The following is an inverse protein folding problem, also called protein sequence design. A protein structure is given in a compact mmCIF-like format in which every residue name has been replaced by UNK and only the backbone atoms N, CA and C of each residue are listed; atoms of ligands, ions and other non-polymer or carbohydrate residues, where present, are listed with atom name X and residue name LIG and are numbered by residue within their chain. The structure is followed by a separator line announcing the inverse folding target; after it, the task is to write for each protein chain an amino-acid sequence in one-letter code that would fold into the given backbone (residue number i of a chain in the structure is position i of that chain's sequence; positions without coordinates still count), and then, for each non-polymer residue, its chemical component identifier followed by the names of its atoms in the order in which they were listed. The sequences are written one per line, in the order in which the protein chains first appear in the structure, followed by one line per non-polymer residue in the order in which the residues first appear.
data_IF_022227898778
#
_entry.id   IF_022227898778
#
_cell.length_a   1.000
_cell.length_b   1.000
_cell.length_c   1.000
_cell.angle_alpha   90.00
_cell.angle_beta   90.00
_cell.angle_gamma   90.00
#
_symmetry.space_group_name_H-M   'P 1'
#
loop_
_entity.id
_entity.type
_entity.pdbx_description
1 polymer ?
#
# COMPACT_ATOMS: atom_id res chain seq x y z
N UNK A 1 -8.97 -13.36 -23.55
CA UNK A 1 -7.90 -12.75 -22.76
C UNK A 1 -7.72 -13.34 -21.57
N UNK A 2 -8.49 -13.11 -20.36
CA UNK A 2 -8.23 -13.53 -18.77
C UNK A 2 -8.03 -15.05 -18.92
N UNK A 3 -8.66 -16.05 -19.58
CA UNK A 3 -7.61 -17.58 -19.68
C UNK A 3 -6.51 -17.91 -20.20
N UNK A 4 -5.74 -16.64 -20.90
CA UNK A 4 -4.02 -16.82 -21.31
C UNK A 4 -3.50 -15.80 -20.06
N UNK A 5 -4.14 -14.89 -19.47
CA UNK A 5 -3.43 -14.65 -18.23
C UNK A 5 -3.52 -15.45 -17.29
N UNK A 6 -4.16 -15.99 -16.87
CA UNK A 6 -4.38 -17.30 -15.97
C UNK A 6 -2.89 -18.41 -16.33
N UNK A 7 -2.76 -18.87 -17.69
CA UNK A 7 -1.91 -19.65 -18.07
C UNK A 7 -0.84 -19.34 -17.92
N UNK A 8 -0.62 -17.43 -17.98
CA UNK A 8 0.71 -17.11 -18.36
C UNK A 8 0.82 -17.44 -17.07
N UNK A 9 0.54 -16.87 -15.94
CA UNK A 9 0.66 -17.15 -14.17
C UNK A 9 0.81 -18.67 -13.59
N UNK A 10 0.26 -19.79 -14.43
CA UNK A 10 0.43 -21.24 -14.54
C UNK A 10 1.89 -21.24 -14.70
N UNK A 11 2.18 -20.85 -16.00
CA UNK A 11 3.26 -21.19 -16.27
C UNK A 11 4.59 -20.51 -15.44
N UNK A 12 4.49 -18.62 -15.69
CA UNK A 12 5.20 -18.44 -14.70
C UNK A 12 5.71 -18.86 -12.62
N UNK A 13 4.53 -19.13 -12.08
CA UNK A 13 4.64 -20.43 -10.88
C UNK A 13 5.50 -21.81 -11.20
N UNK A 14 5.33 -21.94 -12.48
CA UNK A 14 6.07 -23.54 -12.61
C UNK A 14 7.88 -23.02 -13.22
N UNK A 15 7.99 -21.91 -13.54
CA UNK A 15 9.06 -21.24 -14.16
C UNK A 15 10.26 -20.65 -13.10
N UNK A 16 9.28 -19.36 -12.56
CA UNK A 16 9.64 -18.74 -11.93
C UNK A 16 10.71 -19.53 -10.20
N UNK A 17 11.56 -18.44 -9.70
CA UNK A 17 12.44 -18.78 -8.58
C UNK A 17 11.97 -18.74 -7.26
N UNK A 18 11.61 -19.60 -6.22
CA UNK A 18 11.25 -19.62 -5.21
C UNK A 18 12.08 -19.24 -4.17
N UNK A 19 12.39 -18.16 -4.82
CA UNK A 19 13.56 -17.33 -3.54
C UNK A 19 12.60 -16.86 -2.36
N UNK A 20 13.22 -16.51 -1.53
CA UNK A 20 12.78 -15.91 -0.26
C UNK A 20 12.38 -14.38 -0.05
N UNK A 21 11.60 -13.63 0.85
CA UNK A 21 11.21 -12.39 1.27
C UNK A 21 12.52 -11.19 0.64
N UNK A 22 13.66 -11.52 0.70
CA UNK A 22 14.57 -11.10 0.14
C UNK A 22 14.63 -10.50 -0.90
N UNK A 23 14.21 -11.21 -1.95
CA UNK A 23 14.18 -10.76 -3.30
C UNK A 23 13.59 -9.69 -3.71
N UNK A 24 12.61 -9.71 -2.90
CA UNK A 24 11.28 -8.22 -3.63
C UNK A 24 12.52 -6.86 -3.54
N UNK A 25 12.98 -7.28 -2.19
CA UNK A 25 13.80 -5.87 -2.27
C UNK A 25 14.66 -4.90 -3.65
N UNK A 26 14.98 -6.15 -4.52
CA UNK A 26 15.89 -5.54 -5.68
C UNK A 26 14.89 -5.37 -6.56
N UNK A 27 13.19 -5.43 -6.53
CA UNK A 27 12.57 -4.87 -7.09
C UNK A 27 12.42 -6.08 -8.57
N UNK A 28 12.77 -7.47 -8.07
CA UNK A 28 12.74 -8.59 -8.75
C UNK A 28 11.00 -9.19 -8.23
N UNK A 29 10.67 -9.78 -9.18
CA UNK A 29 9.75 -11.03 -9.35
C UNK A 29 9.75 -12.40 -9.03
N UNK A 30 9.20 -13.21 -8.14
CA UNK A 30 9.23 -14.26 -7.50
C UNK A 30 8.47 -15.25 -7.61
N UNK A 31 8.30 -16.67 -7.80
CA UNK A 31 7.15 -17.51 -7.92
C UNK A 31 5.87 -16.97 -6.92
N UNK A 32 6.31 -16.63 -5.75
CA UNK A 32 5.08 -16.21 -4.51
C UNK A 32 4.12 -15.19 -5.30
N UNK A 33 5.24 -13.85 -6.07
CA UNK A 33 4.21 -13.32 -6.39
C UNK A 33 3.32 -13.80 -7.15
N UNK A 34 3.48 -14.51 -8.53
CA UNK A 34 2.83 -14.75 -9.40
C UNK A 34 1.66 -15.94 -9.04
N UNK A 35 2.23 -16.36 -7.94
CA UNK A 35 1.06 -17.28 -7.18
C UNK A 35 -0.03 -16.17 -6.40
N UNK A 36 0.40 -15.10 -5.76
CA UNK A 36 -0.50 -14.10 -5.40
C UNK A 36 -1.09 -13.12 -6.54
N UNK A 37 -0.39 -13.06 -7.74
CA UNK A 37 -1.14 -12.61 -8.91
C UNK A 37 -2.15 -13.31 -9.53
N UNK A 38 -1.91 -14.63 -9.34
CA UNK A 38 -2.67 -15.66 -10.17
C UNK A 38 -4.42 -15.68 -9.60
N UNK A 39 -4.00 -15.64 -8.12
CA UNK A 39 -5.42 -15.48 -7.40
C UNK A 39 -6.33 -14.34 -7.55
N UNK A 40 -5.11 -12.84 -7.60
CA UNK A 40 -6.15 -11.75 -7.73
C UNK A 40 -6.83 -12.22 -9.04
N UNK A 41 -6.16 -12.46 -10.20
CA UNK A 41 -6.64 -12.56 -11.34
C UNK A 41 -8.08 -13.68 -11.63
N UNK A 42 -7.91 -14.91 -10.96
CA UNK A 42 -8.87 -15.66 -10.60
C UNK A 42 -10.08 -15.26 -10.26
N UNK A 43 -9.46 -14.68 -8.71
CA UNK A 43 -11.00 -14.32 -8.54
C UNK A 43 -11.80 -13.15 -9.19
N UNK A 44 -10.94 -11.80 -9.65
CA UNK A 44 -11.22 -11.12 -10.50
C UNK A 44 -12.40 -11.62 -11.56
N UNK A 45 -11.10 -12.73 -12.41
CA UNK A 45 -12.38 -13.24 -13.58
C UNK A 45 -13.48 -14.19 -13.26
N UNK A 46 -13.67 -14.89 -12.10
CA UNK A 46 -14.70 -15.86 -11.75
C UNK A 46 -15.67 -15.07 -11.14
N UNK A 47 -14.72 -13.81 -10.05
CA UNK A 47 -16.71 -13.15 -9.45
C UNK A 47 -16.91 -11.96 -10.74
N UNK A 48 -16.20 -11.42 -11.17
CA UNK A 48 -17.08 -10.17 -11.79
C UNK A 48 -17.56 -10.41 -13.33
N UNK A 49 -16.58 -11.41 -13.92
CA UNK A 49 -16.87 -11.15 -15.18
C UNK A 49 -17.65 -12.63 -15.64
N UNK A 50 -17.67 -13.66 -14.60
CA UNK A 50 -18.59 -14.98 -14.85
C UNK A 50 -19.28 -14.96 -14.32
N UNK A 51 -19.73 -13.83 -13.32
CA UNK A 51 -20.92 -13.80 -11.85
C UNK A 51 -20.58 -15.38 -10.97
N UNK A 52 -19.60 -15.65 -11.09
CA UNK A 52 -19.42 -17.21 -10.13
C UNK A 52 -19.06 -16.82 -8.53
N UNK A 53 -19.08 -15.19 -8.15
CA UNK A 53 -18.97 -15.22 -6.76
C UNK A 53 -19.74 -15.96 -5.77
N UNK A 54 -19.02 -16.33 -4.44
CA UNK A 54 -19.96 -17.56 -3.49
C UNK A 54 -19.77 -19.03 -4.03
N UNK A 55 -18.84 -19.02 -5.50
CA UNK A 55 -19.02 -20.96 -6.06
C UNK A 55 -17.55 -20.97 -5.64
N UNK A 56 -17.85 -21.96 -4.85
CA UNK A 56 -16.35 -23.07 -4.39
C UNK A 56 -15.57 -23.97 -5.52
N UNK A 57 -16.39 -24.81 -6.43
CA UNK A 57 -15.96 -26.06 -7.45
C UNK A 57 -16.27 -24.74 -8.98
N UNK A 58 -15.07 -23.98 -9.05
CA UNK A 58 -14.99 -23.55 -10.43
C UNK A 58 -13.73 -23.66 -10.94
N UNK A 59 -13.97 -24.87 -12.32
CA UNK A 59 -12.98 -25.20 -13.41
C UNK A 59 -13.03 -24.63 -14.56
N UNK A 60 -11.41 -24.21 -15.01
CA UNK A 60 -11.53 -23.11 -16.19
C UNK A 60 -10.62 -23.66 -16.75
N UNK A 61 -11.18 -24.30 -18.32
CA UNK A 61 -10.50 -24.77 -18.98
C UNK A 61 -9.43 -23.87 -20.10
N UNK A 62 -8.19 -23.61 -20.07
CA UNK A 62 -7.55 -22.93 -20.28
C UNK A 62 -6.88 -22.70 -22.25
N UNK A 63 -6.48 -22.21 -22.84
CA UNK A 63 -6.32 -22.58 -24.09
C UNK A 63 -4.95 -23.18 -24.63
N UNK A 64 -4.02 -23.69 -23.67
CA UNK A 64 -2.97 -25.08 -23.98
C UNK A 64 -4.15 -26.72 -23.53
N UNK A 65 -5.34 -26.20 -23.39
CA UNK A 65 -6.03 -27.60 -23.22
C UNK A 65 -6.17 -28.28 -21.46
N UNK A 66 -5.25 -27.49 -20.65
CA UNK A 66 -5.20 -27.80 -20.16
C UNK A 66 -6.21 -27.16 -18.81
N UNK A 67 -6.32 -27.61 -17.24
CA UNK A 67 -7.85 -26.53 -16.53
C UNK A 67 -6.76 -26.47 -15.59
N UNK A 68 -7.53 -25.64 -15.05
CA UNK A 68 -7.00 -24.56 -13.60
C UNK A 68 -8.52 -24.71 -12.97
N UNK A 69 -8.09 -25.10 -11.47
CA UNK A 69 -9.03 -25.09 -10.95
C UNK A 69 -9.32 -24.14 -9.28
N UNK A 70 -10.59 -23.79 -8.78
CA UNK A 70 -10.30 -23.18 -7.25
C UNK A 70 -9.45 -23.79 -6.32
N UNK A 71 -9.64 -25.11 -6.28
CA UNK A 71 -8.74 -25.72 -5.08
C UNK A 71 -6.87 -26.15 -5.73
N UNK A 72 -6.69 -25.91 -7.44
CA UNK A 72 -5.51 -25.11 -7.48
C UNK A 72 -5.20 -23.88 -7.29
N UNK A 73 -5.58 -22.87 -7.33
CA UNK A 73 -5.15 -21.52 -6.65
C UNK A 73 -5.16 -21.76 -5.09
N UNK A 74 -6.52 -22.39 -4.52
CA UNK A 74 -5.95 -22.27 -2.84
C UNK A 74 -4.50 -22.77 -2.46
N UNK A 75 -4.34 -24.20 -3.02
CA UNK A 75 -3.27 -24.67 -3.01
C UNK A 75 -1.77 -23.48 -3.50
N UNK A 76 -1.94 -22.98 -4.34
CA UNK A 76 -0.79 -21.67 -4.36
C UNK A 76 -0.80 -20.47 -3.25
N UNK A 77 -1.96 -20.50 -2.87
CA UNK A 77 -1.78 -19.64 -1.71
C UNK A 77 -1.66 -20.24 -0.74
N UNK A 78 -1.26 -21.81 -0.20
CA UNK A 78 -1.24 -22.45 0.38
C UNK A 78 0.57 -22.44 0.89
N UNK A 79 0.81 -22.42 -0.20
CA UNK A 79 2.35 -23.10 -0.78
C UNK A 79 3.06 -21.58 -0.51
N UNK A 80 2.54 -20.04 -1.10
CA UNK A 80 2.92 -19.52 -0.54
C UNK A 80 2.87 -18.64 0.64
N UNK A 81 2.39 -19.15 1.44
CA UNK A 81 1.64 -18.68 3.20
C UNK A 81 2.93 -19.50 4.25
N UNK A 82 2.95 -20.94 3.37
CA UNK A 82 3.47 -21.88 4.16
C UNK A 82 5.25 -21.50 3.86
N UNK A 83 5.71 -21.45 2.66
CA UNK A 83 7.03 -21.74 2.06
C UNK A 83 7.72 -20.36 1.94
N UNK A 84 7.18 -19.07 1.35
CA UNK A 84 7.62 -17.69 1.31
C UNK A 84 8.61 -17.13 1.93
N UNK A 85 8.37 -17.30 3.16
CA UNK A 85 8.92 -16.52 3.95
C UNK A 85 8.08 -14.96 4.40
N UNK A 86 7.43 -14.28 3.52
CA UNK A 86 6.32 -13.50 3.91
C UNK A 86 5.54 -13.48 4.82
N UNK A 87 5.74 -12.34 5.61
CA UNK A 87 4.78 -12.11 6.80
C UNK A 87 3.99 -10.62 6.96
N UNK A 88 2.71 -10.90 7.45
CA UNK A 88 2.54 -9.27 8.53
C UNK A 88 3.43 -8.34 8.94
N UNK A 89 3.67 -7.41 8.85
CA UNK A 89 4.45 -5.98 9.72
C UNK A 89 3.84 -6.02 10.84
N UNK A 90 4.63 -6.21 12.04
CA UNK A 90 3.92 -6.53 13.35
C UNK A 90 2.99 -5.02 13.63
N UNK A 91 3.24 -3.71 13.35
CA UNK A 91 2.74 -2.40 13.79
C UNK A 91 1.86 -2.16 12.13
N UNK A 92 0.87 -2.05 12.15
CA UNK A 92 0.64 -1.65 10.74
C UNK A 92 0.93 0.16 10.22
N UNK A 93 1.08 0.52 11.12
CA UNK A 93 1.85 2.43 10.82
C UNK A 93 2.96 2.35 10.15
N UNK A 94 3.80 0.88 10.38
CA UNK A 94 5.15 1.33 10.36
C UNK A 94 5.42 0.63 8.70
N UNK A 95 4.32 0.38 7.98
CA UNK A 95 4.49 -0.18 6.72
C UNK A 95 4.36 1.36 5.88
N UNK A 96 4.06 2.52 6.56
CA UNK A 96 3.84 3.96 5.73
C UNK A 96 4.89 4.64 6.12
N UNK A 97 5.46 5.56 4.87
CA UNK A 97 6.59 6.38 5.07
C UNK A 97 6.39 7.58 6.04
N UNK A 98 5.14 7.84 6.22
CA UNK A 98 4.90 8.76 7.52
C UNK A 98 5.73 8.65 9.14
N UNK A 99 6.09 7.16 8.85
CA UNK A 99 6.78 6.41 10.47
C UNK A 99 7.96 6.34 10.26
N UNK A 100 8.80 7.56 9.16
CA UNK A 100 10.32 7.53 8.55
C UNK A 100 11.22 8.21 9.87
N UNK A 101 12.26 7.64 10.16
CA UNK A 101 12.83 8.16 11.21
C UNK A 101 13.34 9.75 11.19
N UNK A 102 12.61 10.50 10.49
CA UNK A 102 12.89 12.17 10.41
C UNK A 102 11.33 12.79 10.53
N UNK A 103 10.36 11.93 10.82
CA UNK A 103 8.94 12.29 10.63
C UNK A 103 8.77 12.04 11.72
N UNK A 104 8.87 10.69 12.11
CA UNK A 104 8.16 9.90 13.54
C UNK A 104 8.03 10.62 14.90
N UNK A 105 9.10 11.56 15.13
CA UNK A 105 9.59 11.71 16.36
C UNK A 105 8.57 13.49 16.82
N UNK A 106 8.18 13.99 15.29
CA UNK A 106 7.73 15.07 15.08
C UNK A 106 6.37 15.26 14.55
N UNK A 107 5.95 14.64 14.22
CA UNK A 107 4.25 13.79 13.77
C UNK A 107 3.62 13.88 14.93
N UNK A 108 2.54 14.74 15.33
CA UNK A 108 2.06 14.26 17.01
C UNK A 108 1.26 12.90 16.84
N UNK A 109 0.71 12.50 15.71
CA UNK A 109 -0.18 11.24 15.76
C UNK A 109 1.10 10.03 15.85
N UNK A 110 2.18 10.11 15.35
CA UNK A 110 3.36 9.11 15.50
C UNK A 110 4.47 9.24 16.53
N UNK A 111 4.47 10.42 17.48
CA UNK A 111 5.82 10.61 18.20
C UNK A 111 5.91 9.60 19.65
N UNK A 112 4.57 9.75 20.09
CA UNK A 112 4.15 8.87 21.10
C UNK A 112 4.10 6.92 21.17
N UNK A 113 3.87 6.67 19.43
CA UNK A 113 3.54 5.08 19.04
C UNK A 113 5.00 4.54 19.69
N UNK A 114 5.92 4.91 19.09
CA UNK A 114 6.65 4.06 18.92
C UNK A 114 6.72 3.04 17.73
N UNK A 115 6.46 4.18 16.68
CA UNK A 115 6.45 3.47 15.36
C UNK A 115 7.58 3.11 14.76
N UNK A 116 8.42 2.88 13.38
CA UNK A 116 9.40 2.53 12.70
C UNK A 116 9.33 2.04 11.52
N UNK A 117 9.24 2.87 10.73
CA UNK A 117 8.91 2.61 9.23
C UNK A 117 9.84 1.31 9.11
N UNK A 118 9.11 0.42 8.28
CA UNK A 118 9.98 -0.70 8.05
C UNK A 118 11.33 -0.55 7.06
N UNK A 119 11.39 0.32 6.11
CA UNK A 119 12.43 0.63 5.16
C UNK A 119 13.24 1.82 5.66
N UNK A 120 13.39 2.02 7.18
CA UNK A 120 13.99 3.09 7.40
C UNK A 120 15.45 2.79 7.53
N UNK A 121 15.84 2.00 7.53
CA UNK A 121 17.63 1.56 7.03
C UNK A 121 17.94 0.28 5.79
N UNK A 122 17.25 0.64 4.97
CA UNK A 122 17.47 -0.45 3.71
C UNK A 122 16.90 -1.81 3.87
N UNK A 123 15.85 -2.20 5.39
CA UNK A 123 15.35 -3.48 5.57
C UNK A 123 14.74 -3.44 4.47
N UNK A 124 14.19 -5.07 4.28
CA UNK A 124 13.30 -5.69 3.64
C UNK A 124 12.12 -5.37 4.13
N UNK A 125 11.26 -5.40 3.49
CA UNK A 125 9.69 -5.07 3.94
C UNK A 125 9.23 -6.42 3.71
N UNK A 126 8.69 -7.17 4.71
CA UNK A 126 8.20 -8.62 4.69
C UNK A 126 6.93 -8.61 4.52
N UNK A 127 6.49 -7.50 4.58
CA UNK A 127 5.20 -8.13 3.67
C UNK A 127 4.92 -7.49 1.95
N UNK A 128 5.83 -6.73 1.70
CA UNK A 128 5.68 -6.27 0.14
C UNK A 128 5.76 -7.30 -0.56
N UNK A 129 4.87 -7.75 -1.72
CA UNK A 129 5.39 -8.76 -2.70
C UNK A 129 5.93 -8.65 -3.89
N UNK A 130 4.79 -7.76 -4.63
CA UNK A 130 4.81 -6.96 -5.47
C UNK A 130 5.33 -5.31 -5.75
N UNK A 131 6.35 -4.98 -5.82
CA UNK A 131 5.96 -3.11 -5.81
C UNK A 131 6.71 -2.67 -7.05
N UNK A 132 6.36 -1.27 -7.51
CA UNK A 132 6.98 -0.76 -8.43
C UNK A 132 8.31 -0.29 -7.45
N UNK A 133 9.41 -0.49 -7.97
CA UNK A 133 10.80 0.55 -7.19
C UNK A 133 10.82 1.63 -7.90
N UNK A 134 11.26 2.93 -6.66
CA UNK A 134 11.07 4.85 -7.19
C UNK A 134 12.93 4.63 -6.90
N UNK A 135 13.59 5.59 -7.31
CA UNK A 135 14.57 5.84 -6.61
C UNK A 135 14.88 7.83 -6.83
N UNK A 136 15.79 8.29 -6.68
CA UNK A 136 15.72 9.55 -6.13
C UNK A 136 16.57 10.70 -6.80
N UNK A 137 16.83 10.02 -8.31
CA UNK A 137 17.34 10.63 -9.89
C UNK A 137 16.39 11.40 -10.54
N UNK A 138 15.01 11.54 -9.83
CA UNK A 138 13.99 12.42 -11.22
C UNK A 138 14.37 14.00 -10.76
N UNK A 139 14.03 14.53 -11.41
CA UNK A 139 14.01 16.08 -11.84
C UNK A 139 13.30 16.43 -13.39
N UNK A 140 13.28 17.91 -12.61
CA UNK A 140 11.69 18.21 -14.17
C UNK A 140 12.30 18.52 -15.57
N UNK A 141 13.59 19.10 -14.99
CA UNK A 141 14.68 19.35 -15.98
C UNK A 141 15.40 18.42 -17.18
N UNK A 142 15.06 17.14 -16.53
CA UNK A 142 15.84 16.10 -16.91
C UNK A 142 14.69 15.04 -17.83
N UNK A 143 15.46 13.97 -18.70
CA UNK A 143 14.11 12.81 -18.75
C UNK A 143 14.56 12.12 -17.47
N UNK A 144 14.37 12.71 -16.93
CA UNK A 144 14.46 11.32 -15.43
C UNK A 144 13.41 11.53 -14.72
N UNK A 145 11.94 12.24 -15.04
CA UNK A 145 10.75 12.27 -14.22
C UNK A 145 10.42 10.55 -13.78
N UNK A 146 10.65 9.62 -15.01
CA UNK A 146 9.99 8.58 -14.57
C UNK A 146 10.58 7.44 -13.55
N UNK A 147 11.69 8.06 -13.01
CA UNK A 147 12.27 7.11 -11.31
C UNK A 147 11.81 7.36 -10.15
N UNK A 148 10.96 8.63 -9.95
CA UNK A 148 10.04 8.70 -9.19
C UNK A 148 8.56 8.81 -8.62
N UNK A 149 8.39 8.56 -7.59
CA UNK A 149 6.87 7.79 -7.44
C UNK A 149 5.76 9.30 -7.72
N UNK A 150 5.70 9.56 -9.12
CA UNK A 150 4.73 10.60 -9.72
C UNK A 150 3.05 10.53 -8.70
N UNK A 151 2.75 9.14 -8.43
CA UNK A 151 1.26 8.93 -7.62
C UNK A 151 0.92 9.42 -6.48
N UNK A 152 2.51 9.45 -5.68
CA UNK A 152 2.79 10.60 -4.05
C UNK A 152 2.32 11.76 -4.26
N UNK A 153 2.76 12.53 -5.41
CA UNK A 153 2.85 13.78 -6.34
C UNK A 153 0.96 13.76 -6.28
N UNK A 154 0.50 13.61 -7.25
CA UNK A 154 -1.09 13.51 -7.49
C UNK A 154 -1.48 13.36 -6.19
N UNK A 155 -2.14 12.75 -5.33
CA UNK A 155 -2.80 12.63 -4.53
C UNK A 155 -1.72 13.61 -2.85
N UNK A 156 -0.78 14.64 -3.11
CA UNK A 156 -0.58 15.14 -2.16
C UNK A 156 -1.13 16.15 -1.69
N UNK A 157 -1.14 16.95 -0.53
CA UNK A 157 -2.07 17.96 -0.24
C UNK A 157 -1.46 19.13 -1.07
N UNK A 158 -2.59 19.92 -2.27
CA UNK A 158 -2.37 20.90 -2.67
C UNK A 158 -1.71 22.03 -2.19
N UNK A 159 -0.74 23.39 -2.29
CA UNK A 159 -0.07 24.02 -1.53
C UNK A 159 1.23 23.52 -1.21
N UNK A 160 1.62 24.84 -1.11
CA UNK A 160 3.25 24.54 -0.28
C UNK A 160 3.27 25.49 0.82
N UNK A 161 2.41 24.95 2.14
CA UNK A 161 2.37 25.25 3.14
C UNK A 161 3.70 24.12 4.10
N UNK A 162 4.52 23.46 3.70
CA UNK A 162 5.65 22.62 4.74
C UNK A 162 4.73 22.82 6.03
N UNK A 163 5.12 23.84 6.76
CA UNK A 163 5.23 24.00 7.80
C UNK A 163 3.69 23.54 8.79
N UNK A 164 3.02 23.97 7.69
CA UNK A 164 0.96 24.31 8.45
C UNK A 164 0.85 22.36 8.28
N UNK A 165 1.25 22.03 7.41
CA UNK A 165 0.69 20.29 6.58
C UNK A 165 2.08 19.44 7.01
N UNK A 166 2.94 19.66 7.93
CA UNK A 166 3.58 18.79 8.20
C UNK A 166 2.73 17.38 9.10
N UNK A 167 3.53 16.34 8.60
CA UNK A 167 4.32 15.74 7.56
C UNK A 167 4.18 15.91 5.98
N UNK A 168 3.27 16.32 5.75
CA UNK A 168 2.36 16.15 4.69
C UNK A 168 3.27 17.20 3.36
N UNK A 169 3.69 16.79 2.34
CA UNK A 169 4.64 17.78 1.72
C UNK A 169 3.45 18.03 0.39
N UNK A 170 3.53 19.10 0.12
CA UNK A 170 3.00 19.74 -1.56
C UNK A 170 2.50 18.43 -2.28
N UNK A 171 1.95 18.40 -2.96
CA UNK A 171 1.05 17.59 -4.16
C UNK A 171 0.21 18.73 -4.88
N UNK A 172 -0.32 17.72 -6.21
CA UNK A 172 -2.04 18.41 -6.70
C UNK A 172 -2.71 18.36 -6.09
N UNK A 173 -3.45 17.38 -4.90
CA UNK A 173 -4.38 17.18 -4.26
C UNK A 173 -5.59 16.17 -5.04
N UNK A 174 -4.84 15.86 -5.86
CA UNK A 174 -6.58 14.42 -6.22
C UNK A 174 -6.79 13.34 -5.53
N UNK A 175 -7.70 13.26 -5.59
CA UNK A 175 -8.58 12.06 -4.29
C UNK A 175 -8.39 12.30 -3.48
N UNK A 176 -9.15 13.82 -3.09
CA UNK A 176 -9.35 13.49 -1.47
C UNK A 176 -9.98 12.16 -1.10
N UNK A 177 -10.05 12.55 0.19
CA UNK A 177 -11.02 10.92 0.97
C UNK A 177 -12.60 11.20 0.84
N UNK A 178 -13.00 10.85 0.99
CA UNK A 178 -14.59 10.45 0.65
C UNK A 178 -15.29 10.88 2.18
N UNK A 179 -15.51 11.38 2.75
CA UNK A 179 -16.07 11.35 3.97
C UNK A 179 -17.20 10.65 3.96
N UNK A 180 -17.89 9.75 3.28
CA UNK A 180 -18.64 8.86 3.41
C UNK A 180 -18.29 7.42 3.17
N UNK A 181 -17.09 7.34 3.03
CA UNK A 181 -15.99 6.22 3.22
C UNK A 181 -16.09 5.99 4.65
N UNK A 182 -15.47 7.39 5.16
CA UNK A 182 -15.00 7.72 6.65
C UNK A 182 -15.85 7.37 7.64
N UNK A 183 -17.20 8.21 7.11
CA UNK A 183 -18.24 7.66 8.43
C UNK A 183 -18.34 6.12 8.31
N UNK A 184 -18.89 5.54 7.31
CA UNK A 184 -19.33 3.83 6.77
C UNK A 184 -18.21 3.20 7.67
N UNK A 185 -16.86 3.60 7.66
CA UNK A 185 -15.70 2.66 8.01
C UNK A 185 -16.07 2.90 9.81
N UNK A 186 -16.39 4.22 10.05
CA UNK A 186 -16.52 4.09 11.38
C UNK A 186 -17.58 3.52 12.22
N UNK A 187 -18.80 4.02 11.82
CA UNK A 187 -20.32 2.83 11.84
C UNK A 187 -19.78 1.06 11.66
N UNK A 188 -19.11 0.64 10.99
CA UNK A 188 -18.70 -0.61 10.45
C UNK A 188 -17.21 -1.03 11.90
N UNK A 189 -16.62 -0.40 11.97
CA UNK A 189 -15.31 -0.50 12.75
C UNK A 189 -15.15 0.37 13.40
N UNK A 190 -15.64 0.72 14.81
CA UNK A 190 -15.42 2.28 15.43
C UNK A 190 -13.95 2.31 15.96
N UNK A 191 -13.86 1.51 16.43
CA UNK A 191 -12.04 1.48 17.44
C UNK A 191 -10.87 0.59 15.89
N UNK A 192 -11.60 0.72 14.71
CA UNK A 192 -10.50 0.42 13.60
C UNK A 192 -8.98 1.21 13.50
N UNK A 193 -7.87 0.88 14.14
CA UNK A 193 -6.71 2.15 14.64
C UNK A 193 -6.06 1.76 12.76
N UNK A 194 -6.63 1.21 11.78
CA UNK A 194 -6.03 1.19 10.13
C UNK A 194 -6.82 2.72 9.71
N UNK A 195 -8.24 3.29 9.95
CA UNK A 195 -8.63 3.62 9.48
C UNK A 195 -8.15 5.51 9.97
N UNK A 196 -7.52 5.75 10.96
CA UNK A 196 -6.27 6.68 11.31
C UNK A 196 -4.82 6.78 10.94
N UNK A 197 -4.51 5.90 11.22
CA UNK A 197 -3.34 5.48 9.82
C UNK A 197 -3.40 5.53 8.31
N UNK A 198 -4.38 5.15 7.89
CA UNK A 198 -4.85 5.69 6.53
C UNK A 198 -5.25 6.83 5.98
N UNK A 199 -5.89 7.96 7.46
CA UNK A 199 -6.50 8.84 6.75
C UNK A 199 -6.28 9.99 7.85
N UNK A 200 -5.83 11.53 7.32
CA UNK A 200 -5.93 12.45 8.39
C UNK A 200 -7.16 13.63 8.34
N UNK A 201 -7.15 13.39 9.46
CA UNK A 201 -8.81 14.38 9.27
C UNK A 201 -8.08 15.97 9.72
N UNK A 202 -7.59 16.41 8.44
CA UNK A 202 -7.18 17.75 8.68
C UNK A 202 -7.09 19.04 9.78
N UNK A 203 -9.08 19.39 10.58
CA UNK A 203 -9.10 20.25 11.40
C UNK A 203 -8.58 19.93 12.80
N UNK A 204 -8.12 18.34 12.85
CA UNK A 204 -7.32 17.86 14.21
C UNK A 204 -6.10 17.73 13.97
N UNK A 205 -5.52 17.26 12.94
CA UNK A 205 -4.00 16.77 13.04
C UNK A 205 -3.15 17.80 11.78
N UNK A 206 -3.86 18.76 11.44
CA UNK A 206 -3.18 19.84 10.54
C UNK A 206 -4.00 21.66 11.26
N UNK A 207 -4.19 21.66 12.60
CA UNK A 207 -4.84 22.65 13.56
C UNK A 207 -4.32 24.08 12.31
N UNK A 208 -3.20 24.51 12.06
CA UNK A 208 -2.23 25.65 11.91
C UNK A 208 -2.73 25.87 9.86
N UNK A 209 -2.60 24.75 9.29
CA UNK A 209 -3.35 24.61 8.25
C UNK A 209 -4.50 25.26 7.39
N UNK A 210 -4.60 26.90 7.01
CA UNK A 210 -5.71 27.62 6.69
C UNK A 210 -6.25 26.55 5.43
N UNK A 211 -7.39 26.22 5.04
CA UNK A 211 -7.50 25.46 3.85
C UNK A 211 -8.07 26.78 3.38
N UNK A 212 -8.63 28.23 3.63
CA UNK A 212 -9.52 29.01 2.75
C UNK A 212 -8.02 29.78 1.55
N UNK A 213 -6.74 29.68 2.11
CA UNK A 213 -5.61 30.47 1.41
C UNK A 213 -5.37 29.43 0.41
N UNK A 214 -5.30 28.53 0.42
CA UNK A 214 -4.91 27.30 -0.86
C UNK A 214 -5.52 27.26 -2.12
N UNK A 215 -4.76 27.15 -3.32
CA UNK A 215 -5.24 26.96 -4.69
C UNK A 215 -6.16 26.21 -5.18
N UNK A 216 -6.88 26.97 -5.42
CA UNK A 216 -8.41 25.74 -5.97
C UNK A 216 -8.83 24.68 -4.55
N UNK A 217 -9.34 24.96 -3.69
CA UNK A 217 -9.44 24.39 -2.44
C UNK A 217 -10.67 23.56 -2.89
N UNK A 218 -10.81 23.22 -3.49
CA UNK A 218 -12.10 22.19 -3.94
C UNK A 218 -12.22 20.83 -4.18
N UNK A 219 -10.45 20.65 -4.16
CA UNK A 219 -9.45 19.30 -3.74
C UNK A 219 -9.96 18.76 -1.94
N UNK A 220 -9.67 19.95 -1.29
CA UNK A 220 -9.47 19.77 -0.01
C UNK A 220 -11.02 19.82 0.79
N UNK A 221 -11.71 20.21 0.00
CA UNK A 221 -13.40 20.47 0.65
C UNK A 221 -13.79 19.21 1.79
N UNK A 222 -13.04 18.42 1.78
CA UNK A 222 -14.00 17.02 1.87
C UNK A 222 -13.08 16.55 3.88
N UNK A 223 -12.12 17.43 4.07
CA UNK A 223 -11.60 17.37 5.17
C UNK A 223 -10.87 16.35 5.62
N UNK A 224 -10.33 15.44 4.75
CA UNK A 224 -10.01 14.09 4.47
C UNK A 224 -9.16 13.94 3.81
N UNK A 225 -7.71 13.99 3.84
CA UNK A 225 -6.68 13.49 2.66
C UNK A 225 -6.12 11.88 2.98
N UNK A 226 -5.06 11.30 2.33
CA UNK A 226 -4.71 10.28 2.76
C UNK A 226 -3.18 10.38 3.22
N UNK A 227 -3.14 9.35 3.83
CA UNK A 227 -1.48 9.25 4.48
C UNK A 227 -0.72 8.26 3.70
N UNK A 228 -1.24 7.37 2.95
CA UNK A 228 -0.52 6.55 2.23
C UNK A 228 0.36 7.01 1.33
N UNK A 229 -0.59 7.47 0.34
CA UNK A 229 0.09 7.97 -0.95
C UNK A 229 0.28 9.24 -0.65
N UNK A 230 1.22 10.21 -0.22
CA UNK A 230 1.23 11.63 -0.19
C UNK A 230 2.65 11.56 0.07
N UNK A 231 3.49 12.84 -0.10
CA UNK A 231 4.71 13.01 0.01
C UNK A 231 4.89 13.66 1.59
N UNK A 232 6.06 12.74 1.62
CA UNK A 232 6.16 12.91 3.38
C UNK A 232 7.52 13.17 3.42
N UNK A 233 7.36 14.78 4.50
CA UNK A 233 8.87 15.61 4.92
C UNK A 233 9.33 15.22 6.16
N UNK A 234 10.55 15.07 6.15
CA UNK A 234 11.54 15.53 7.22
C UNK A 234 12.04 16.07 8.32
N UNK A 235 12.15 16.28 9.19
CA UNK A 235 13.08 17.55 10.08
C UNK A 235 14.50 17.22 9.80
N UNK A 236 15.29 18.39 8.78
CA UNK A 236 16.48 18.25 9.32
C UNK A 236 17.08 18.46 10.38
N UNK A 237 18.29 18.35 10.70
CA UNK A 237 19.19 18.66 11.92
C UNK A 237 19.33 20.15 12.40
N UNK A 238 18.60 21.20 11.45
CA UNK A 238 18.49 22.89 11.60
C UNK A 238 17.09 23.36 11.43
N UNK A 239 16.33 21.95 11.57
CA UNK A 239 14.63 21.84 11.74
C UNK A 239 14.00 22.39 10.23
N UNK A 240 14.77 22.64 8.93
CA UNK A 240 14.16 23.06 7.91
C UNK A 240 13.17 21.77 8.01
N UNK A 241 12.29 21.66 6.56
CA UNK A 241 11.78 20.51 6.38
C UNK A 241 11.97 20.60 5.26
N UNK A 242 12.27 19.34 4.57
CA UNK A 242 12.51 18.52 3.43
C UNK A 242 11.38 17.38 3.36
N UNK A 243 11.27 16.43 1.73
CA UNK A 243 11.01 15.23 1.70
C UNK A 243 12.32 14.36 2.14
N UNK A 244 11.40 13.70 2.98
CA UNK A 244 12.07 12.54 3.72
C UNK A 244 13.19 11.93 2.55
N UNK A 245 13.02 11.48 1.45
CA UNK A 245 13.87 10.85 0.56
C UNK A 245 15.55 11.52 0.39
N UNK A 246 14.84 12.96 0.43
CA UNK A 246 16.57 13.62 0.53
C UNK A 246 17.23 13.70 1.66
N UNK A 247 16.33 13.37 2.99
CA UNK A 247 17.65 13.34 3.74
C UNK A 247 18.42 11.88 4.28
N UNK A 248 17.29 10.93 3.50
CA UNK A 248 17.61 9.84 3.88
C UNK A 248 18.99 9.48 2.67
N UNK A 249 18.82 9.84 1.80
CA UNK A 249 20.00 9.53 0.68
C UNK A 249 20.60 10.67 0.70
N UNK A 250 20.83 11.54 1.38
CA UNK A 250 21.71 12.81 1.81
C UNK A 250 22.26 13.40 0.27
N UNK A 251 20.47 13.84 -0.34
CA UNK A 251 20.55 14.40 -2.00
C UNK A 251 20.34 15.42 -1.77
N UNK A 252 21.02 16.71 -1.32
CA UNK A 252 20.91 18.10 -1.20
C UNK A 252 21.50 18.39 -3.14
N UNK A 253 21.90 17.51 -3.95
CA UNK A 253 22.14 18.17 -5.04
C UNK A 253 20.58 18.70 -6.03
N UNK A 254 19.97 17.81 -5.34
CA UNK A 254 18.08 17.64 -6.13
C UNK A 254 17.79 19.06 -5.94
N UNK A 255 17.87 20.57 -6.43
CA UNK A 255 17.47 21.90 -6.41
C UNK A 255 16.30 21.77 -5.81
N UNK A 256 15.95 22.57 -4.82
CA UNK A 256 14.75 22.91 -3.90
C UNK A 256 13.64 23.15 -4.79
N UNK A 257 13.51 23.18 -5.74
CA UNK A 257 12.58 23.21 -7.11
C UNK A 257 11.97 22.17 -7.64
N UNK A 258 12.55 20.92 -7.32
CA UNK A 258 12.28 19.52 -7.59
C UNK A 258 11.82 18.59 -6.34
N UNK A 259 11.20 19.28 -5.32
CA UNK A 259 11.24 18.59 -3.89
C UNK A 259 10.24 17.73 -4.04
N UNK A 260 9.15 18.20 -5.24
CA UNK A 260 7.58 17.25 -5.18
C UNK A 260 7.67 16.10 -6.19
N UNK A 261 8.20 15.88 -6.47
CA UNK A 261 8.47 14.71 -8.03
C UNK A 261 9.96 13.50 -7.53
N UNK A 262 10.54 13.94 -6.21
CA UNK A 262 12.02 12.76 -5.25
C UNK A 262 11.08 11.95 -4.53
N UNK A 263 10.09 11.59 -4.73
CA UNK A 263 9.61 10.65 -3.94
C UNK A 263 9.71 9.25 -4.36
N UNK A 264 10.07 8.56 -3.17
CA UNK A 264 11.14 7.39 -3.77
C UNK A 264 10.18 6.22 -3.05
N UNK A 265 9.14 6.58 -2.28
CA UNK A 265 8.42 5.76 -1.68
C UNK A 265 7.80 4.79 -2.79
N UNK A 266 7.73 3.41 -2.60
CA UNK A 266 7.39 2.16 -3.67
C UNK A 266 5.72 2.08 -3.82
N UNK A 267 5.39 2.07 -5.24
CA UNK A 267 4.18 1.45 -5.24
C UNK A 267 3.91 0.12 -5.19
N UNK A 268 3.22 0.06 -3.94
CA UNK A 268 3.08 -1.64 -3.93
C UNK A 268 1.89 -2.19 -4.53
N UNK A 269 1.80 -3.33 -4.66
CA UNK A 269 1.04 -3.76 -5.47
C UNK A 269 0.17 -4.78 -5.33
N UNK A 270 1.01 -5.09 -4.61
CA UNK A 270 0.79 -6.82 -3.35
C UNK A 270 1.19 -7.08 -2.79
N UNK A 271 0.74 -7.34 -1.75
CA UNK A 271 1.10 -7.61 -0.13
C UNK A 271 0.90 -8.74 0.37
N UNK A 272 1.54 -9.01 1.50
CA UNK A 272 0.95 -11.02 2.08
C UNK A 272 0.14 -10.42 2.86
N UNK A 273 -0.85 -9.60 3.06
CA UNK A 273 -2.17 -9.21 3.83
C UNK A 273 -2.92 -9.27 2.46
N UNK A 274 -3.04 -9.33 1.08
CA UNK A 274 -3.61 -9.46 -0.13
C UNK A 274 -3.86 -10.84 0.21
N UNK A 275 -2.98 -11.73 -0.09
CA UNK A 275 -2.64 -13.08 0.10
C UNK A 275 -3.46 -13.67 1.04
N UNK A 276 -3.34 -13.28 1.88
CA UNK A 276 -4.40 -14.13 3.64
C UNK A 276 -6.03 -13.94 2.99
N UNK A 277 -6.29 -12.08 2.36
CA UNK A 277 -7.30 -12.07 2.70
C UNK A 277 -8.27 -12.88 1.16
N UNK A 278 -7.68 -13.06 0.14
CA UNK A 278 -7.92 -13.82 -1.48
C UNK A 278 -7.65 -15.30 -0.91
N UNK A 279 -6.72 -15.80 0.35
CA UNK A 279 -7.05 -17.26 0.89
C UNK A 279 -8.29 -17.12 1.37
N UNK A 280 -8.59 -16.31 2.58
CA UNK A 280 -10.13 -16.30 3.25
C UNK A 280 -10.91 -16.90 2.29
N UNK A 281 -11.11 -15.74 1.40
CA UNK A 281 -12.12 -15.44 0.22
C UNK A 281 -12.07 -17.03 -0.77
N UNK A 282 -11.38 -17.29 -0.94
CA UNK A 282 -10.92 -18.67 -1.88
C UNK A 282 -11.76 -20.10 -1.15
N UNK A 283 -11.67 -19.70 0.45
CA UNK A 283 -11.87 -20.71 1.30
C UNK A 283 -12.78 -20.93 2.14
N UNK A 284 -13.60 -19.55 1.70
CA UNK A 284 -15.04 -19.08 2.38
C UNK A 284 -14.89 -19.41 4.23
N UNK A 285 -13.30 -19.13 4.81
CA UNK A 285 -13.14 -18.95 5.89
C UNK A 285 -12.16 -18.37 6.24
N UNK A 286 -12.63 -17.37 7.42
CA UNK A 286 -12.25 -16.30 8.22
C UNK A 286 -10.71 -16.42 8.73
N UNK A 287 -10.01 -18.31 9.08
CA UNK A 287 -9.70 -18.36 9.93
C UNK A 287 -8.29 -18.66 8.85
N UNK A 288 -8.62 -18.84 7.59
CA UNK A 288 -7.44 -18.65 6.61
C UNK A 288 -6.66 -17.26 6.40
N UNK A 289 -6.87 -16.17 6.99
CA UNK A 289 -5.72 -15.35 7.07
C UNK A 289 -6.91 -13.84 7.41
N UNK A 290 -7.97 -13.49 7.32
CA UNK A 290 -9.14 -12.20 7.11
C UNK A 290 -8.82 -12.20 8.92
N UNK A 291 -8.96 -13.22 10.10
CA UNK A 291 -8.80 -12.92 11.33
C UNK A 291 -7.17 -12.66 11.60
N UNK A 292 -6.42 -13.32 11.06
CA UNK A 292 -4.76 -12.44 11.27
C UNK A 292 -4.66 -11.20 10.74
N UNK A 293 -5.14 -10.53 9.72
CA UNK A 293 -4.83 -9.48 9.29
C UNK A 293 -5.87 -8.68 10.04
N UNK A 294 -7.28 -8.78 10.92
CA UNK A 294 -7.86 -8.34 11.55
C UNK A 294 -6.91 -7.89 13.52
N UNK A 295 -6.77 -9.44 13.90
CA UNK A 295 -5.87 -9.84 14.83
C UNK A 295 -4.57 -8.66 15.11
N UNK A 296 -4.10 -8.90 13.65
CA UNK A 296 -2.57 -7.63 13.88
C UNK A 296 -2.70 -6.18 14.77
N UNK A 297 -4.37 -5.29 13.94
CA UNK A 297 -4.59 -4.28 14.68
C UNK A 297 -5.17 -4.39 15.80
N UNK A 298 -5.48 -5.70 16.55
CA UNK A 298 -6.12 -5.48 18.06
C UNK A 298 -8.19 -5.99 17.52
N UNK A 299 -8.41 -6.38 16.01
CA UNK A 299 -10.03 -6.31 16.00
C UNK A 299 -10.25 -7.57 16.08
N UNK A 300 -11.42 -7.95 16.40
CA UNK A 300 -11.95 -9.51 17.16
C UNK A 300 -12.21 -9.89 15.77
N UNK A 301 -11.66 -11.36 16.12
CA UNK A 301 -11.89 -12.45 15.07
C UNK A 301 -13.52 -12.33 14.48
N UNK A 302 -13.83 -12.46 13.27
CA UNK A 302 -15.50 -12.61 12.91
C UNK A 302 -15.52 -14.25 11.78
N UNK A 303 -16.45 -14.54 11.64
CA UNK A 303 -16.95 -15.43 11.06
C UNK A 303 -16.94 -14.69 9.28
N UNK A 304 -16.55 -15.53 8.33
CA UNK A 304 -16.33 -14.76 7.14
C UNK A 304 -18.00 -14.96 6.73
N UNK A 305 -17.55 -13.42 5.55
CA UNK A 305 -18.88 -12.90 4.99
C UNK A 305 -17.70 -12.04 3.44
N UNK A 306 -18.32 -11.82 2.53
CA UNK A 306 -17.83 -10.52 1.86
C UNK A 306 -18.04 -9.54 2.02
N UNK A 307 -18.81 -9.41 3.12
CA UNK A 307 -19.42 -7.54 3.54
C UNK A 307 -18.13 -7.31 4.36
N UNK A 308 -17.60 -8.45 5.68
CA UNK A 308 -16.43 -8.56 6.31
C UNK A 308 -15.34 -8.29 5.94
N UNK A 309 -15.23 -9.06 4.24
CA UNK A 309 -14.24 -9.03 3.84
C UNK A 309 -13.29 -7.70 3.38
N UNK A 310 -14.83 -7.19 2.47
CA UNK A 310 -14.52 -5.70 2.07
C UNK A 310 -14.47 -4.51 3.47
#
# INVERSE_FOLDING_TARGET
TWKQILLDFKTAIELMPAEKVGYAVEGHVNKWTAEGMMARAFLFYTGFYENRQGKQDITIELPDGSTLTTKDVQGYLDDCVANSGYKLVEKYQDLWSYTNRFTVNDYDYTKDGGFNWVENDANVNPESMFAIKYNEYANYNEELKGYANMYVLYFGIRDDHDQATFPFMRGWGYGPVSPALVREWKMAEPDDPRRDASICYVPSELPDYDRAEGWEDWVQETDYINKKLTPIGGKANDGTIKLFSHLMYDNDAWTVNDKDINCTQDLVLLRYADVLLMRSELYEDADKGMNEVRQRVGLPSVSYSLEALQ
#
